data_IF_072400063853
#
_entry.id   IF_072400063853
#
_cell.length_a   1.000
_cell.length_b   1.000
_cell.length_c   1.000
_cell.angle_alpha   90.00
_cell.angle_beta   90.00
_cell.angle_gamma   90.00
#
_symmetry.space_group_name_H-M   'P 1'
#
loop_
_entity.id
_entity.type
_entity.pdbx_description
1 polymer ?
#
# COMPACT_ATOMS: atom_id res chain seq x y z
N UNK A 1 -5.53 -8.83 15.54
CA UNK A 1 -5.30 -8.74 13.59
C UNK A 1 -4.29 -8.61 12.75
N UNK A 2 -4.15 -8.53 11.35
CA UNK A 2 -3.03 -8.15 10.82
C UNK A 2 -3.29 -7.08 9.54
N UNK A 3 -2.64 -5.96 9.63
CA UNK A 3 -3.14 -5.30 8.33
C UNK A 3 -1.90 -5.80 7.48
N UNK A 4 -2.09 -6.03 5.89
CA UNK A 4 -0.92 -6.18 5.08
C UNK A 4 -1.33 -5.47 4.39
N UNK A 5 -0.07 -4.33 3.77
CA UNK A 5 -0.08 -3.69 2.60
C UNK A 5 0.55 -3.98 1.50
N UNK A 6 0.30 -4.75 0.30
CA UNK A 6 0.88 -5.02 -1.07
C UNK A 6 1.00 -4.37 -1.87
N UNK A 7 2.46 -3.91 -2.30
CA UNK A 7 2.54 -3.42 -3.54
C UNK A 7 2.28 -4.34 -4.87
N UNK A 8 1.96 -3.42 -5.97
CA UNK A 8 1.23 -4.16 -7.47
C UNK A 8 2.37 -4.93 -8.06
N UNK A 9 2.02 -6.38 -8.70
CA UNK A 9 3.14 -6.54 -9.38
C UNK A 9 3.86 -5.38 -10.58
N UNK A 10 4.61 -5.94 -11.10
CA UNK A 10 5.60 -5.02 -12.59
C UNK A 10 4.57 -5.13 -13.72
N UNK A 11 4.41 -3.42 -13.56
CA UNK A 11 3.89 -3.22 -14.85
C UNK A 11 4.84 -2.68 -16.26
N UNK A 12 4.57 -2.42 -17.69
CA UNK A 12 5.48 -1.63 -18.11
C UNK A 12 6.07 0.13 -18.47
N UNK A 13 4.80 0.53 -16.75
CA UNK A 13 4.99 1.55 -16.35
C UNK A 13 6.30 1.77 -15.68
N UNK A 14 6.54 1.14 -14.69
CA UNK A 14 7.45 0.50 -14.09
C UNK A 14 9.04 0.04 -14.43
N UNK A 15 9.11 -0.39 -15.84
CA UNK A 15 10.27 -0.58 -16.61
C UNK A 15 10.66 0.57 -17.09
N UNK A 16 9.74 1.63 -17.65
CA UNK A 16 9.84 2.84 -18.61
C UNK A 16 10.22 4.04 -17.37
N UNK A 17 9.83 3.74 -16.05
CA UNK A 17 10.07 4.53 -14.73
C UNK A 17 8.93 5.88 -14.83
N UNK A 18 7.86 5.53 -15.79
CA UNK A 18 6.76 6.44 -16.21
C UNK A 18 5.44 6.41 -14.69
N UNK A 19 5.39 7.75 -14.41
CA UNK A 19 4.06 8.15 -12.98
C UNK A 19 2.84 7.50 -13.68
N UNK A 20 2.64 6.64 -13.81
CA UNK A 20 1.30 6.11 -14.19
C UNK A 20 0.32 5.63 -12.99
N UNK A 21 -0.32 6.91 -13.02
CA UNK A 21 -1.13 6.66 -11.29
C UNK A 21 -2.72 7.45 -11.52
N UNK A 22 -3.39 7.63 -12.60
CA UNK A 22 -4.50 7.67 -12.88
C UNK A 22 -4.89 6.05 -13.40
N UNK A 23 -6.52 6.07 -13.51
CA UNK A 23 -7.40 4.86 -13.74
C UNK A 23 -7.74 4.81 -15.21
N UNK A 24 -7.87 4.09 -15.93
CA UNK A 24 -7.32 2.78 -15.51
C UNK A 24 -6.08 2.42 -15.56
N UNK A 25 -5.31 2.66 -15.48
CA UNK A 25 -3.96 2.24 -15.54
C UNK A 25 -3.44 1.60 -16.17
N UNK A 26 -2.14 0.88 -16.27
CA UNK A 26 -1.24 -0.26 -17.28
C UNK A 26 -1.38 -1.23 -16.32
N UNK A 27 -2.02 -2.35 -16.83
CA UNK A 27 -1.76 -3.78 -16.50
C UNK A 27 -0.23 -4.31 -16.16
N UNK A 28 -0.37 -5.47 -15.67
CA UNK A 28 1.25 -6.06 -15.26
C UNK A 28 1.75 -6.51 -16.63
N UNK A 29 3.09 -6.70 -16.19
CA UNK A 29 3.97 -7.47 -17.81
C UNK A 29 3.63 -8.98 -17.36
N UNK A 30 4.02 -9.50 -18.16
CA UNK A 30 4.01 -11.29 -17.98
C UNK A 30 5.29 -11.77 -16.43
N UNK A 31 6.29 -10.66 -15.97
CA UNK A 31 6.71 -11.56 -15.29
C UNK A 31 6.13 -10.60 -13.89
N UNK A 32 5.00 -9.64 -14.09
CA UNK A 32 3.98 -8.90 -13.07
C UNK A 32 3.41 -10.05 -12.43
N UNK A 33 2.91 -10.78 -13.90
CA UNK A 33 1.72 -11.59 -13.41
C UNK A 33 2.50 -12.98 -12.90
N UNK A 34 3.78 -13.72 -12.94
CA UNK A 34 4.30 -14.51 -12.83
C UNK A 34 4.82 -13.74 -10.95
N UNK A 35 4.65 -12.82 -10.82
CA UNK A 35 4.99 -12.09 -9.08
C UNK A 35 3.81 -11.96 -8.42
N UNK A 36 2.88 -12.16 -9.07
CA UNK A 36 1.66 -12.01 -8.27
C UNK A 36 1.17 -13.63 -7.95
N UNK A 37 1.96 -14.50 -8.92
CA UNK A 37 1.25 -15.50 -8.77
C UNK A 37 2.25 -16.43 -7.16
N UNK A 38 3.69 -15.93 -7.30
CA UNK A 38 4.40 -16.34 -6.15
C UNK A 38 4.26 -15.64 -5.11
N UNK A 39 3.33 -14.79 -4.72
CA UNK A 39 2.70 -13.81 -3.99
C UNK A 39 2.14 -14.74 -3.18
N UNK A 40 0.95 -15.40 -4.01
CA UNK A 40 -0.15 -16.09 -3.64
C UNK A 40 0.56 -17.20 -2.99
N UNK A 41 1.48 -18.03 -4.03
CA UNK A 41 2.11 -19.14 -3.19
C UNK A 41 3.23 -19.48 -2.01
N UNK A 42 3.72 -18.00 -1.46
CA UNK A 42 4.20 -17.66 -0.05
C UNK A 42 3.37 -17.31 0.79
N UNK A 43 2.31 -16.85 0.64
CA UNK A 43 1.36 -16.17 1.71
C UNK A 43 1.51 -16.62 2.87
N UNK A 44 1.40 -17.75 3.26
CA UNK A 44 1.09 -18.49 4.54
C UNK A 44 2.09 -18.73 5.04
N UNK A 45 3.38 -18.70 4.28
CA UNK A 45 4.68 -19.39 4.78
C UNK A 45 5.71 -18.10 5.19
N UNK A 46 5.49 -16.92 4.38
CA UNK A 46 6.01 -16.07 4.47
C UNK A 46 5.50 -14.57 5.09
N UNK A 47 4.17 -14.56 4.90
CA UNK A 47 3.46 -13.04 4.79
C UNK A 47 2.46 -13.47 5.81
N UNK A 48 1.75 -13.89 5.88
CA UNK A 48 0.59 -13.59 6.96
C UNK A 48 -0.53 -15.23 6.93
N UNK A 49 -1.36 -15.30 7.79
CA UNK A 49 -2.58 -16.38 7.90
C UNK A 49 -2.93 -16.06 6.64
N UNK A 50 -4.26 -17.06 6.22
CA UNK A 50 -4.84 -17.05 5.69
C UNK A 50 -5.97 -15.51 5.80
N UNK A 51 -5.96 -14.76 4.69
CA UNK A 51 -6.88 -13.46 4.32
C UNK A 51 -8.40 -13.61 4.69
N UNK A 52 -8.82 -12.50 5.53
CA UNK A 52 -10.12 -12.59 5.94
C UNK A 52 -11.05 -11.58 4.50
N UNK A 53 -10.11 -10.62 4.38
CA UNK A 53 -10.68 -9.69 3.42
C UNK A 53 -9.02 -8.81 2.35
N UNK A 54 -9.79 -8.91 0.85
CA UNK A 54 -8.98 -8.12 -0.08
C UNK A 54 -9.59 -7.28 -0.46
N UNK A 55 -8.73 -5.78 -0.29
CA UNK A 55 -8.91 -4.14 -0.61
C UNK A 55 -8.02 -3.95 -1.64
N UNK A 56 -8.46 -3.55 -2.70
CA UNK A 56 -7.59 -2.99 -3.79
C UNK A 56 -8.06 -1.11 -4.21
N UNK A 57 -7.04 -1.04 -4.83
CA UNK A 57 -7.39 0.27 -5.83
C UNK A 57 -8.14 0.52 -6.60
N UNK A 58 -8.60 -0.33 -7.25
CA UNK A 58 -9.33 -0.65 -8.60
C UNK A 58 -8.80 -0.15 -9.88
N UNK A 59 -7.73 0.31 -9.83
CA UNK A 59 -6.45 0.18 -11.31
C UNK A 59 -6.27 -1.43 -11.66
N UNK A 60 -5.92 -1.56 -12.89
CA UNK A 60 -5.91 -2.84 -13.61
C UNK A 60 -5.08 -4.02 -12.74
N UNK A 61 -3.69 -3.15 -12.85
CA UNK A 61 -2.42 -3.35 -12.13
C UNK A 61 -3.05 -3.99 -10.51
N UNK A 62 -3.71 -3.56 -9.72
CA UNK A 62 -3.95 -4.29 -8.53
C UNK A 62 -4.93 -5.05 -8.31
N UNK A 63 -5.71 -5.33 -9.48
CA UNK A 63 -6.76 -5.75 -9.71
C UNK A 63 -6.19 -7.22 -10.38
N UNK A 64 -5.35 -7.31 -11.26
CA UNK A 64 -4.29 -8.61 -11.65
C UNK A 64 -3.46 -9.51 -10.46
N UNK A 65 -3.02 -8.10 -9.94
CA UNK A 65 -2.06 -8.77 -8.42
C UNK A 65 -2.82 -9.42 -7.54
N UNK A 66 -3.56 -8.91 -7.18
CA UNK A 66 -5.01 -9.88 -5.92
C UNK A 66 -5.48 -11.12 -6.51
N UNK A 67 -5.65 -11.33 -8.17
CA UNK A 67 -6.22 -12.09 -8.80
C UNK A 67 -6.06 -14.13 -8.54
N UNK A 68 -4.50 -14.11 -8.23
CA UNK A 68 -4.42 -15.39 -7.85
C UNK A 68 -4.41 -15.52 -6.30
N UNK A 69 -4.34 -14.22 -5.22
CA UNK A 69 -4.63 -14.77 -3.79
C UNK A 69 -6.01 -14.61 -3.77
N UNK A 70 -6.56 -14.23 -4.62
CA UNK A 70 -8.02 -14.25 -4.16
C UNK A 70 -8.78 -15.59 -4.40
N UNK A 71 -8.25 -15.83 -5.99
CA UNK A 71 -8.74 -17.37 -5.94
C UNK A 71 -8.02 -18.62 -4.94
N UNK A 72 -7.19 -18.67 -4.87
CA UNK A 72 -6.43 -19.50 -3.48
C UNK A 72 -7.18 -19.36 -2.31
N UNK A 73 -7.84 -18.45 -2.18
CA UNK A 73 -8.55 -18.57 -0.69
C UNK A 73 -10.54 -18.44 -0.91
N UNK A 74 -10.47 -18.47 -2.24
CA UNK A 74 -12.42 -17.81 -2.26
C UNK A 74 -12.63 -16.73 -2.39
N UNK A 75 -12.17 -16.11 -2.38
CA UNK A 75 -12.09 -14.45 -2.24
C UNK A 75 -12.34 -13.65 -2.69
N UNK A 76 -13.59 -12.71 -2.43
CA UNK A 76 -14.12 -11.39 -4.03
C UNK A 76 -13.23 -10.40 -3.58
N UNK A 77 -12.35 -9.49 -4.49
CA UNK A 77 -11.41 -8.14 -3.64
C UNK A 77 -12.54 -7.19 -4.12
N UNK A 78 -12.38 -6.44 -2.84
CA UNK A 78 -13.53 -5.50 -2.89
C UNK A 78 -12.24 -3.58 -3.08
N UNK A 79 -13.33 -3.71 -4.29
CA UNK A 79 -12.82 -1.80 -5.01
C UNK A 79 -13.22 -0.79 -3.84
N UNK A 80 -11.62 -0.30 -3.29
CA UNK A 80 -11.52 0.96 -2.40
C UNK A 80 -11.34 1.74 -3.11
N UNK A 81 -11.50 2.91 -3.27
CA UNK A 81 -11.06 4.06 -4.50
C UNK A 81 -9.99 4.88 -3.66
N UNK A 82 -10.15 5.29 -2.17
CA UNK A 82 -9.30 6.11 -1.29
C UNK A 82 -7.76 5.92 -1.18
N UNK A 83 -8.11 3.99 -1.35
CA UNK A 83 -6.45 3.60 -2.00
C UNK A 83 -5.34 3.54 -2.98
N UNK A 84 -5.99 4.58 -4.13
CA UNK A 84 -5.30 4.57 -5.03
C UNK A 84 -4.13 5.44 -5.16
N UNK A 85 -3.11 5.18 -6.00
CA UNK A 85 -1.81 5.39 -5.95
C UNK A 85 -1.90 7.27 -5.60
N UNK A 86 -1.00 7.67 -5.33
CA UNK A 86 -0.86 9.12 -4.88
C UNK A 86 -0.48 9.48 -6.44
N UNK A 87 -1.47 10.59 -6.69
CA UNK A 87 -1.34 11.64 -7.74
C UNK A 87 -0.46 12.40 -8.00
N UNK A 88 0.12 11.80 -9.65
CA UNK A 88 1.36 12.78 -9.89
C UNK A 88 1.01 14.09 -10.55
N UNK A 89 -0.10 14.35 -10.74
CA UNK A 89 -1.29 15.33 -11.07
C UNK A 89 -0.14 15.74 -13.01
N UNK A 90 0.16 17.04 -12.92
CA UNK A 90 0.41 17.27 -14.49
C UNK A 90 1.90 16.47 -14.51
N UNK A 91 2.35 15.88 -13.54
CA UNK A 91 3.43 14.66 -13.93
C UNK A 91 3.10 13.33 -14.76
N UNK A 92 1.84 13.41 -14.83
CA UNK A 92 1.26 11.78 -15.31
C UNK A 92 1.99 11.62 -16.75
N UNK A 93 2.13 10.22 -16.72
CA UNK A 93 3.38 9.66 -17.41
C UNK A 93 4.36 10.12 -17.85
N UNK A 94 4.93 10.92 -16.85
CA UNK A 94 6.24 11.39 -17.10
C UNK A 94 6.93 10.63 -17.09
N UNK A 95 8.21 10.30 -17.62
CA UNK A 95 9.15 9.31 -17.43
C UNK A 95 10.67 10.18 -17.57
N UNK A 96 10.87 10.89 -17.11
CA UNK A 96 12.14 11.59 -16.86
C UNK A 96 12.55 12.21 -15.73
N UNK A 97 14.07 11.83 -15.43
CA UNK A 97 14.38 11.93 -14.16
C UNK A 97 14.04 12.89 -13.46
N UNK A 98 13.65 14.20 -14.07
CA UNK A 98 13.52 15.86 -13.28
C UNK A 98 11.75 15.36 -12.94
N UNK A 99 11.03 14.89 -13.58
CA UNK A 99 9.82 14.97 -13.34
C UNK A 99 9.15 13.40 -11.81
N UNK A 100 10.43 12.26 -12.30
CA UNK A 100 10.14 11.38 -11.09
C UNK A 100 10.99 12.39 -9.94
N UNK A 101 11.91 12.53 -9.79
CA UNK A 101 12.66 13.20 -9.01
C UNK A 101 11.42 14.12 -7.75
N UNK A 102 11.15 15.21 -8.78
CA UNK A 102 10.10 15.83 -7.95
C UNK A 102 8.84 15.09 -7.64
N UNK A 103 8.18 14.50 -7.91
CA UNK A 103 7.75 12.97 -7.41
C UNK A 103 7.78 12.27 -5.87
N UNK A 104 9.11 11.91 -5.92
CA UNK A 104 9.35 11.33 -5.19
C UNK A 104 10.08 12.50 -3.98
N UNK A 105 10.46 12.92 -4.51
CA UNK A 105 10.75 14.26 -3.07
C UNK A 105 9.45 14.90 -2.52
N UNK A 106 8.23 15.15 -3.08
CA UNK A 106 7.02 15.61 -2.86
C UNK A 106 6.17 14.58 -1.65
N UNK A 107 6.47 13.23 -2.76
CA UNK A 107 5.87 12.24 -1.78
C UNK A 107 6.50 11.63 -0.79
N UNK A 108 7.79 11.96 -0.50
CA UNK A 108 8.42 11.85 0.78
C UNK A 108 7.77 12.49 1.39
N UNK A 109 8.35 13.79 1.65
CA UNK A 109 7.88 15.20 2.09
C UNK A 109 6.57 14.70 3.16
N UNK A 110 5.65 14.10 2.83
CA UNK A 110 4.51 13.84 3.37
C UNK A 110 4.91 13.01 4.01
N UNK A 111 5.98 11.71 3.83
CA UNK A 111 6.06 10.49 4.56
C UNK A 111 7.03 11.53 5.93
N UNK A 112 7.58 12.78 5.60
CA UNK A 112 7.88 13.56 7.09
C UNK A 112 6.73 14.29 8.03
N UNK A 113 6.25 14.54 7.28
CA UNK A 113 5.20 15.04 7.86
C UNK A 113 4.90 17.22 7.47
N UNK A 114 5.32 16.95 5.95
CA UNK A 114 4.97 17.89 5.32
C UNK A 114 3.60 18.01 4.63
N UNK A 115 2.51 17.66 5.01
CA UNK A 115 1.45 17.16 4.44
C UNK A 115 0.20 18.38 3.52
N UNK A 116 0.98 19.69 3.93
CA UNK A 116 0.61 20.54 3.09
C UNK A 116 1.00 20.96 1.46
N UNK A 117 2.36 20.13 1.58
CA UNK A 117 2.81 20.45 0.44
C UNK A 117 2.26 19.52 -0.56
N UNK A 118 1.74 19.94 -1.84
CA UNK A 118 1.07 19.32 -3.09
C UNK A 118 1.86 19.27 -4.16
N UNK A 119 1.61 18.36 -4.46
CA UNK A 119 1.81 17.96 -5.89
C UNK A 119 1.29 18.85 -7.11
N UNK A 120 1.64 19.33 -7.96
CA UNK A 120 1.57 20.02 -8.68
C UNK A 120 0.29 19.33 -9.64
N UNK A 121 -0.77 20.26 -9.88
CA UNK A 121 -1.89 20.08 -10.96
C UNK A 121 -2.75 18.41 -9.79
N UNK A 122 -2.31 17.55 -8.67
CA UNK A 122 -2.25 16.11 -8.22
C UNK A 122 -2.99 17.13 -6.95
N UNK A 123 -2.59 16.23 -5.97
CA UNK A 123 -2.93 16.02 -4.13
C UNK A 123 -2.08 16.58 -3.39
N UNK A 124 -2.69 17.20 -2.18
CA UNK A 124 -1.75 17.38 -1.32
C UNK A 124 -1.50 15.91 -0.19
N UNK A 125 -0.15 15.59 0.57
CA UNK A 125 -0.39 14.98 1.58
C UNK A 125 -1.30 14.60 2.50
N UNK A 126 -2.24 15.77 2.98
CA UNK A 126 -3.42 15.40 3.82
C UNK A 126 -4.28 14.78 3.25
N UNK A 127 -4.69 15.50 1.86
CA UNK A 127 -6.12 14.89 1.46
C UNK A 127 -5.73 13.26 0.84
N UNK A 128 -4.11 13.14 0.30
CA UNK A 128 -4.16 11.34 0.28
C UNK A 128 -4.07 10.79 1.48
N UNK A 129 -3.37 11.47 2.45
CA UNK A 129 -3.24 10.15 3.81
C UNK A 129 -4.90 10.18 4.48
N UNK A 130 -5.48 11.87 4.33
CA UNK A 130 -7.16 11.51 5.16
C UNK A 130 -7.99 10.08 4.39
N UNK A 131 -8.04 10.24 2.58
CA UNK A 131 -8.86 9.31 2.16
C UNK A 131 -8.34 8.05 2.15
N UNK A 132 -6.87 7.64 2.35
CA UNK A 132 -6.38 6.36 2.97
C UNK A 132 -6.58 5.39 3.78
N UNK A 133 -6.37 6.03 4.87
CA UNK A 133 -6.35 5.73 6.54
C UNK A 133 -7.68 5.46 6.88
N UNK A 134 -8.63 6.51 6.19
CA UNK A 134 -9.86 5.93 6.38
C UNK A 134 -10.22 4.71 5.64
N UNK A 135 -10.20 4.74 4.52
CA UNK A 135 -10.08 3.20 4.23
C UNK A 135 -9.44 1.97 4.92
N UNK A 136 -8.44 2.52 5.17
CA UNK A 136 -7.44 1.30 6.31
C UNK A 136 -8.16 0.73 7.26
N UNK A 137 -8.87 2.01 7.86
CA UNK A 137 -9.82 2.38 9.05
C UNK A 137 -11.10 1.55 8.95
N UNK A 138 -11.87 1.58 8.00
CA UNK A 138 -13.13 1.06 7.80
C UNK A 138 -12.99 -0.95 7.39
N UNK A 139 -12.03 -0.50 6.63
CA UNK A 139 -11.75 -2.33 5.94
C UNK A 139 -11.04 -2.60 6.84
N UNK A 140 -10.50 -2.36 8.09
CA UNK A 140 -9.96 -3.12 9.01
C UNK A 140 -10.72 -3.77 10.38
N UNK A 141 -11.69 -2.45 10.38
CA UNK A 141 -13.14 -2.76 11.53
C UNK A 141 -13.82 -3.57 10.80
N UNK A 142 -14.10 -3.68 9.29
CA UNK A 142 -15.14 -4.78 8.78
C UNK A 142 -14.36 -6.27 8.69
N UNK A 143 -13.37 -5.99 8.50
CA UNK A 143 -12.77 -7.15 8.39
C UNK A 143 -12.39 -8.46 10.32
N UNK A 144 -12.30 -7.54 11.25
CA UNK A 144 -12.46 -8.10 12.56
C UNK A 144 -13.63 -8.02 12.85
N UNK A 145 -14.63 -7.39 12.93
CA UNK A 145 -16.56 -8.00 12.59
C UNK A 145 -16.62 -9.36 12.48
N UNK A 146 -15.98 -9.58 11.25
CA UNK A 146 -15.79 -10.50 10.20
C UNK A 146 -15.58 -12.14 10.86
N UNK A 147 -14.19 -11.98 11.32
CA UNK A 147 -13.10 -13.04 12.14
C UNK A 147 -12.43 -12.29 12.78
N UNK A 148 -12.93 -11.20 14.04
CA UNK A 148 -12.25 -11.26 15.53
C UNK A 148 -10.50 -10.59 15.04
N UNK A 149 -10.01 -11.58 15.76
CA UNK A 149 -8.26 -11.20 16.48
C UNK A 149 -7.51 -11.95 15.20
N UNK A 150 -7.63 -12.91 14.83
CA UNK A 150 -7.46 -13.70 13.68
C UNK A 150 -7.78 -13.07 12.14
N UNK A 151 -8.77 -11.89 12.21
CA UNK A 151 -8.95 -11.23 10.80
C UNK A 151 -7.56 -10.47 10.38
N UNK A 152 -7.32 -10.64 9.02
CA UNK A 152 -6.17 -10.57 8.02
C UNK A 152 -6.71 -9.56 7.12
N UNK A 153 -6.37 -8.48 7.14
CA UNK A 153 -7.15 -7.22 5.74
C UNK A 153 -5.74 -6.81 4.79
N UNK A 154 -5.75 -7.65 3.94
CA UNK A 154 -5.03 -7.21 2.93
C UNK A 154 -5.38 -6.08 1.72
N UNK A 155 -4.33 -5.08 1.80
CA UNK A 155 -4.76 -3.97 0.85
C UNK A 155 -3.68 -3.83 -0.56
N UNK A 156 -3.94 -4.62 -1.75
CA UNK A 156 -3.21 -4.56 -2.93
C UNK A 156 -3.37 -3.09 -3.52
N UNK A 157 -2.33 -2.06 -3.00
CA UNK A 157 -2.00 -1.16 -3.21
C UNK A 157 -0.40 -0.91 -4.32
N UNK A 158 0.20 0.69 -4.27
CA UNK A 158 1.10 1.48 -4.92
C UNK A 158 1.96 1.83 -4.18
N UNK A 159 3.53 1.66 -5.07
CA UNK A 159 4.67 1.91 -4.45
C UNK A 159 4.64 3.17 -3.22
N UNK A 160 4.27 4.24 -3.77
CA UNK A 160 4.17 5.93 -3.17
C UNK A 160 3.22 5.82 -1.91
N UNK A 161 2.26 4.78 -2.40
CA UNK A 161 1.51 5.20 -1.20
C UNK A 161 1.72 4.23 0.22
N UNK A 162 2.07 3.23 -0.57
CA UNK A 162 2.97 1.93 0.61
C UNK A 162 3.72 2.87 1.36
N UNK A 163 4.56 3.77 1.22
CA UNK A 163 5.55 4.77 2.04
C UNK A 163 4.76 5.82 2.77
N UNK A 164 4.02 5.90 2.30
CA UNK A 164 2.72 7.01 2.88
C UNK A 164 2.27 6.10 4.22
N UNK A 165 1.40 5.18 3.85
CA UNK A 165 0.87 4.41 4.89
C UNK A 165 1.86 3.99 6.33
N UNK A 166 2.33 3.07 5.96
CA UNK A 166 3.60 2.66 6.43
C UNK A 166 4.09 4.04 7.36
N UNK A 167 4.93 4.64 7.20
CA UNK A 167 5.34 5.90 8.00
C UNK A 167 4.11 6.49 8.85
N UNK A 168 2.50 6.24 8.16
CA UNK A 168 1.71 7.10 9.15
C UNK A 168 0.57 6.11 9.90
N UNK A 169 0.84 4.89 9.61
CA UNK A 169 0.27 3.48 10.50
C UNK A 169 0.83 3.10 11.85
N UNK A 170 2.34 3.28 11.56
CA UNK A 170 3.20 3.22 12.98
C UNK A 170 4.18 4.25 13.41
N UNK A 171 4.55 4.44 14.42
CA UNK A 171 6.13 4.92 15.19
C UNK A 171 7.52 4.04 14.51
N UNK A 172 6.99 3.05 14.29
CA UNK A 172 7.97 1.47 13.90
C UNK A 172 8.84 2.06 12.63
N UNK A 173 8.14 2.70 11.60
CA UNK A 173 8.28 2.87 10.46
C UNK A 173 8.79 4.43 10.19
N UNK A 174 10.00 5.25 9.91
CA UNK A 174 10.07 6.57 9.37
C UNK A 174 10.35 6.60 7.79
N UNK A 175 10.61 8.15 7.33
CA UNK A 175 10.90 8.63 6.39
C UNK A 175 11.94 8.18 6.00
N UNK A 176 13.06 7.78 6.72
CA UNK A 176 14.54 7.59 6.45
C UNK A 176 14.47 6.49 6.24
N UNK A 177 13.91 5.24 6.76
CA UNK A 177 13.65 3.73 6.30
C UNK A 177 13.15 3.48 5.21
N UNK A 178 11.71 4.14 4.70
CA UNK A 178 11.31 4.01 3.35
C UNK A 178 11.88 4.97 2.37
N UNK A 179 12.78 5.85 2.40
CA UNK A 179 13.49 6.52 1.37
C UNK A 179 14.87 5.64 1.02
N UNK A 180 15.29 4.86 1.05
CA UNK A 180 16.36 4.42 1.29
C UNK A 180 16.02 2.64 0.96
N UNK A 181 14.74 2.40 1.19
CA UNK A 181 14.51 0.95 1.20
C UNK A 181 13.49 1.08 0.47
N UNK A 182 13.12 1.45 -0.98
CA UNK A 182 11.86 1.37 -1.95
C UNK A 182 11.13 0.24 -2.02
N UNK A 183 10.01 -0.66 -1.65
CA UNK A 183 9.27 -2.07 -1.77
C UNK A 183 9.21 -2.23 -3.43
N UNK A 184 9.91 -3.31 -3.58
CA UNK A 184 9.61 -4.02 -4.72
C UNK A 184 8.18 -4.33 -4.96
N UNK A 185 8.18 -4.51 -6.17
CA UNK A 185 6.84 -5.24 -6.59
C UNK A 185 6.63 -6.56 -6.20
N UNK A 186 5.33 -6.78 -5.64
CA UNK A 186 4.47 -7.68 -5.01
C UNK A 186 5.50 -7.76 -3.57
N UNK A 187 6.31 -6.77 -2.87
CA UNK A 187 6.67 -6.66 -1.58
C UNK A 187 5.34 -6.54 -0.90
N UNK A 188 5.75 -6.98 0.24
CA UNK A 188 5.08 -6.47 1.55
C UNK A 188 5.40 -5.59 2.72
N UNK A 189 4.03 -5.52 3.63
CA UNK A 189 4.35 -4.59 5.19
C UNK A 189 3.27 -5.44 6.00
N UNK A 190 3.60 -5.70 7.23
CA UNK A 190 2.75 -6.31 7.66
C UNK A 190 2.80 -5.52 8.89
N UNK A 191 1.63 -4.88 9.44
CA UNK A 191 0.93 -4.99 10.97
C UNK A 191 -0.08 -4.98 11.91
N UNK A 192 0.75 -5.38 13.08
CA UNK A 192 -0.57 -5.49 14.26
C UNK A 192 -1.29 -4.19 14.33
N UNK A 193 -2.50 -4.91 14.49
CA UNK A 193 -3.65 -3.69 14.96
C UNK A 193 -4.08 -4.67 16.82
N UNK A 194 -3.52 -3.81 17.64
CA UNK A 194 -4.29 -4.49 18.83
C UNK A 194 -5.63 -4.45 18.99
N UNK A 195 -5.91 -5.36 20.31
CA UNK A 195 -7.61 -5.88 19.88
C UNK A 195 -8.31 -4.86 20.92
N UNK A 196 -7.38 -4.40 22.09
CA UNK A 196 -8.23 -3.08 22.71
C UNK A 196 -8.32 -1.92 22.08
N UNK A 197 -7.24 -1.38 20.58
CA UNK A 197 -7.79 -0.27 20.00
C UNK A 197 -8.67 -0.49 18.76
N UNK A 198 -9.52 0.49 18.82
CA UNK A 198 -10.85 0.57 17.96
C UNK A 198 -11.05 1.81 17.61
N UNK A 199 -10.19 2.85 16.56
CA UNK A 199 -10.20 4.02 16.24
C UNK A 199 -11.64 4.27 15.73
N UNK A 200 -11.84 5.79 16.67
CA UNK A 200 -13.70 6.19 15.84
C UNK A 200 -13.19 7.00 15.00
N UNK A 201 -12.03 7.28 14.41
CA UNK A 201 -11.76 8.33 13.08
C UNK A 201 -10.24 7.61 12.30
N UNK A 202 -9.73 8.34 11.10
CA UNK A 202 -8.93 7.96 10.18
C UNK A 202 -7.40 8.56 11.59
N UNK A 203 -7.51 9.87 11.82
CA UNK A 203 -6.74 10.88 13.27
C UNK A 203 -6.32 9.31 14.15
N UNK A 204 -7.34 8.89 14.78
CA UNK A 204 -6.76 8.33 15.76
C UNK A 204 -6.15 6.80 15.42
N UNK A 205 -6.28 6.39 14.15
CA UNK A 205 -5.59 5.04 13.60
C UNK A 205 -4.17 5.69 13.04
N UNK A 206 -3.54 6.85 13.07
CA UNK A 206 -2.99 7.26 12.91
C UNK A 206 -1.46 6.97 14.26
N UNK A 207 -0.45 6.36 13.71
CA UNK A 207 0.41 5.90 14.75
C UNK A 207 -0.17 4.97 15.45
N UNK A 208 -1.07 4.42 15.63
CA UNK A 208 -1.66 3.12 16.71
C UNK A 208 -1.43 2.08 16.27
N UNK A 209 -0.74 1.47 15.04
CA UNK A 209 -0.50 -0.12 14.38
C UNK A 209 1.33 -0.23 14.88
N UNK A 210 1.52 -1.17 15.07
CA UNK A 210 2.80 -1.71 15.44
C UNK A 210 3.28 -2.39 14.62
N UNK A 211 4.37 -2.18 13.75
CA UNK A 211 4.84 -2.77 12.36
C UNK A 211 5.35 -3.64 12.75
N UNK A 212 5.65 -5.05 11.95
CA UNK A 212 6.17 -6.47 12.01
C UNK A 212 7.61 -6.11 11.30
N UNK A 213 6.64 -5.87 9.76
CA UNK A 213 7.95 -6.09 8.28
C UNK A 213 8.01 -4.90 7.88
N UNK A 214 9.03 -4.12 7.20
CA UNK A 214 9.13 -3.71 5.76
C UNK A 214 9.75 -4.31 4.77
N UNK A 215 9.19 -3.98 3.45
CA UNK A 215 9.75 -4.78 2.46
C UNK A 215 10.10 -6.54 2.69
N UNK A 216 9.14 -7.37 2.90
CA UNK A 216 9.04 -8.45 3.02
C UNK A 216 10.43 -8.82 4.80
N UNK A 217 10.83 -7.86 5.33
CA UNK A 217 11.64 -8.35 6.15
C UNK A 217 11.39 -7.60 7.68
N UNK A 218 11.87 -8.55 8.25
CA UNK A 218 11.15 -8.13 10.14
C UNK A 218 12.20 -6.94 10.27
N UNK A 219 11.81 -5.73 11.10
CA UNK A 219 11.90 -4.23 10.84
C UNK A 219 13.59 -4.39 11.66
N UNK A 220 13.69 -5.17 12.71
CA UNK A 220 15.39 -5.60 13.32
C UNK A 220 16.27 -5.73 12.30
N UNK A 221 15.88 -6.23 11.29
CA UNK A 221 16.99 -5.84 9.84
C UNK A 221 17.56 -5.02 9.15
N UNK A 222 16.92 -3.95 9.83
CA UNK A 222 16.89 -2.78 8.66
C UNK A 222 17.62 -1.70 9.82
N UNK A 223 18.11 -2.13 10.91
CA UNK A 223 19.28 -1.22 11.86
C UNK A 223 20.36 -0.76 11.24
#
# INVERSE_FOLDING_TARGET
MKIVLVRHGQTPANRLGALDTVRPGLGLTPEGLLQAQRLADRWESEVAPPPTVIALSGLQRTRLTAAPLASAYGLTPQVHPGIRELRSGDLEMAADPASQSLYVRTTLSWCAGDLDNRMPGGESGREALARSLETVRRVGLAAREQAGDEAVAVFVIHGALTRLLATWLSTDIDEELVSKHFMSNTGTSTFEWALDFAPASADELAKGLRALTWTDRPLDQWS
#
